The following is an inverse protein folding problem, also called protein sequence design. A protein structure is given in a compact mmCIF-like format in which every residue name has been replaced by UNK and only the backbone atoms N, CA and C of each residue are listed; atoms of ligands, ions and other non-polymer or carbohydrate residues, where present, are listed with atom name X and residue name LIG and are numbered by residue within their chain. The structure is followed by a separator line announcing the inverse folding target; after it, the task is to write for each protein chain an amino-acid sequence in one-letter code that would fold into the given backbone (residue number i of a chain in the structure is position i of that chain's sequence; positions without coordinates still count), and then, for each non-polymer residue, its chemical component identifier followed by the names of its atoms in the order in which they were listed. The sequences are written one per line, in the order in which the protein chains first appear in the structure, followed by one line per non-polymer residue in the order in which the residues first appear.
data_IF_227415724654
#
_entry.id   IF_227415724654
#
_cell.length_a   1.000
_cell.length_b   1.000
_cell.length_c   1.000
_cell.angle_alpha   90.00
_cell.angle_beta   90.00
_cell.angle_gamma   90.00
#
_symmetry.space_group_name_H-M   'P 1'
#
loop_
_entity.id
_entity.type
_entity.pdbx_description
1 polymer ?
#
# COMPACT_ATOMS: atom_id res chain seq x y z
N UNK A 1 -1.26 20.76 -11.56
CA UNK A 1 -0.36 19.74 -10.24
C UNK A 1 -1.95 19.56 -9.84
N UNK A 2 -1.91 18.53 -9.08
CA UNK A 2 -3.42 18.22 -7.90
C UNK A 2 -2.93 19.21 -6.78
N UNK A 3 -3.73 19.82 -5.97
CA UNK A 3 -3.14 20.13 -4.67
C UNK A 3 -3.85 19.20 -3.23
N UNK A 4 -4.91 18.78 -3.55
CA UNK A 4 -6.28 18.16 -2.76
C UNK A 4 -6.36 19.60 -1.23
N UNK A 5 -6.57 20.52 -1.71
CA UNK A 5 -6.69 21.45 -0.36
C UNK A 5 -5.67 21.80 0.19
N UNK A 6 -4.20 21.19 0.01
CA UNK A 6 -2.74 22.00 0.63
C UNK A 6 -2.06 23.10 -0.37
N UNK A 7 -1.14 23.58 0.40
CA UNK A 7 -0.31 24.50 -0.05
C UNK A 7 0.62 23.88 -0.83
N UNK A 8 0.55 22.42 -1.02
CA UNK A 8 2.09 21.52 -1.68
C UNK A 8 1.36 21.21 -3.10
N UNK A 9 1.85 21.03 -4.27
CA UNK A 9 1.63 20.07 -5.09
C UNK A 9 1.85 18.51 -4.93
N UNK A 10 0.91 17.89 -5.75
CA UNK A 10 0.76 16.55 -5.52
C UNK A 10 0.82 15.99 -7.05
N UNK A 11 1.63 14.49 -6.72
CA UNK A 11 1.81 13.95 -8.65
C UNK A 11 1.27 12.33 -7.79
N UNK A 12 -0.16 11.98 -7.81
CA UNK A 12 -0.58 11.00 -7.37
C UNK A 12 0.10 10.00 -8.88
N UNK A 13 0.34 8.66 -7.63
CA UNK A 13 1.13 7.30 -8.34
C UNK A 13 0.14 6.50 -8.25
N UNK A 14 -1.02 5.97 -9.02
CA UNK A 14 -1.94 5.03 -8.77
C UNK A 14 -1.27 3.42 -8.86
N UNK A 15 -1.24 2.63 -7.86
CA UNK A 15 -0.70 1.49 -8.24
C UNK A 15 -1.79 0.14 -8.19
N UNK A 16 -2.11 -0.77 -8.87
CA UNK A 16 -2.81 -1.99 -8.74
C UNK A 16 -2.75 -2.72 -7.84
N UNK A 17 -3.22 -2.84 -6.93
CA UNK A 17 -3.15 -3.93 -5.55
C UNK A 17 -3.97 -4.55 -5.07
N UNK A 18 -5.41 -4.12 -5.65
CA UNK A 18 -6.77 -4.49 -5.86
C UNK A 18 -6.92 -6.10 -6.02
N UNK A 19 -7.14 -6.12 -7.25
CA UNK A 19 -7.54 -7.74 -8.42
C UNK A 19 -6.07 -7.45 -9.67
N UNK A 20 -5.90 -9.24 -9.43
CA UNK A 20 -5.18 -9.67 -10.64
C UNK A 20 -5.60 -8.84 -11.98
N UNK A 21 -4.09 -8.80 -12.93
CA UNK A 21 -3.42 -9.02 -12.76
C UNK A 21 -2.07 -7.93 -12.12
N UNK A 22 -1.57 -8.05 -10.67
CA UNK A 22 -0.94 -7.38 -10.20
C UNK A 22 0.80 -6.92 -10.61
N UNK A 23 1.44 -5.86 -10.67
CA UNK A 23 2.19 -5.65 -10.96
C UNK A 23 3.26 -6.34 -9.84
N UNK A 24 4.40 -7.41 -10.84
CA UNK A 24 5.29 -8.33 -9.84
C UNK A 24 6.01 -7.30 -8.40
N UNK A 25 6.45 -7.95 -7.33
CA UNK A 25 7.07 -7.09 -6.28
C UNK A 25 8.54 -6.70 -7.59
N UNK A 26 9.64 -7.56 -8.25
CA UNK A 26 10.82 -7.01 -9.11
C UNK A 26 9.95 -5.92 -9.80
N UNK A 27 8.84 -6.08 -10.41
CA UNK A 27 8.32 -4.75 -11.44
C UNK A 27 8.45 -3.47 -10.52
N UNK A 28 7.63 -3.93 -9.69
CA UNK A 28 7.47 -2.86 -8.31
C UNK A 28 8.99 -2.39 -7.65
N UNK A 29 10.21 -3.17 -7.51
CA UNK A 29 11.27 -2.45 -7.33
C UNK A 29 11.81 -1.94 -8.50
N UNK A 30 12.00 -2.56 -10.01
CA UNK A 30 11.98 -1.74 -11.14
C UNK A 30 11.62 -0.16 -10.96
N UNK A 31 10.04 -0.40 -11.24
CA UNK A 31 9.61 1.35 -10.82
C UNK A 31 10.07 1.97 -9.51
N UNK A 32 10.33 1.63 -8.88
CA UNK A 32 10.73 2.63 -7.55
C UNK A 32 12.73 2.73 -8.23
N UNK A 33 13.13 2.60 -8.92
CA UNK A 33 14.86 2.21 -9.14
C UNK A 33 14.37 3.59 -10.49
N UNK A 34 13.56 3.31 -11.30
CA UNK A 34 13.47 4.28 -12.16
C UNK A 34 12.78 5.81 -12.07
N UNK A 35 11.72 5.26 -11.16
CA UNK A 35 11.37 7.14 -10.38
C UNK A 35 12.42 7.58 -9.68
N UNK A 36 13.14 6.97 -8.59
CA UNK A 36 14.02 7.59 -7.93
C UNK A 36 15.01 7.96 -8.34
N UNK A 37 15.58 7.75 -9.88
CA UNK A 37 16.29 8.04 -11.17
C UNK A 37 16.09 9.55 -11.77
N UNK A 38 14.35 9.34 -11.74
CA UNK A 38 13.66 10.40 -11.93
C UNK A 38 14.08 11.68 -12.14
N UNK A 39 13.96 11.35 -10.28
CA UNK A 39 13.46 12.50 -9.02
C UNK A 39 15.22 13.18 -8.53
N UNK A 40 15.81 12.02 -8.95
CA UNK A 40 17.30 12.60 -8.81
C UNK A 40 17.71 13.46 -10.05
N UNK A 41 17.16 13.28 -11.22
CA UNK A 41 17.47 13.71 -12.73
C UNK A 41 17.01 15.50 -12.80
N UNK A 42 15.78 15.13 -11.91
CA UNK A 42 14.77 16.33 -11.92
C UNK A 42 15.63 18.09 -11.47
N UNK A 43 15.31 18.65 -12.49
CA UNK A 43 16.18 20.17 -12.34
C UNK A 43 15.52 20.95 -11.29
N UNK A 44 14.43 20.39 -10.74
CA UNK A 44 13.16 21.09 -10.17
C UNK A 44 13.69 21.77 -8.51
N UNK A 45 13.72 22.85 -8.26
CA UNK A 45 14.46 23.61 -7.87
C UNK A 45 13.76 23.37 -6.01
N UNK A 46 14.04 22.36 -5.55
CA UNK A 46 13.19 22.00 -4.26
C UNK A 46 12.98 20.92 -3.89
N UNK A 47 12.52 20.60 -2.64
CA UNK A 47 12.52 18.67 -1.90
C UNK A 47 11.53 18.46 -2.15
N UNK A 48 11.28 17.05 -2.76
CA UNK A 48 10.25 15.97 -3.11
C UNK A 48 10.23 15.11 -1.79
N UNK A 49 8.85 14.89 -1.22
CA UNK A 49 8.42 14.17 -0.06
C UNK A 49 7.69 12.88 -0.73
N UNK A 50 8.62 11.52 -0.75
CA UNK A 50 7.93 10.88 -1.11
C UNK A 50 6.62 9.84 -0.40
N UNK A 51 5.74 9.80 -0.72
CA UNK A 51 4.36 9.38 0.61
C UNK A 51 3.70 7.87 -0.16
N UNK A 52 4.59 6.82 0.56
CA UNK A 52 3.84 5.21 0.39
C UNK A 52 2.30 4.88 1.55
N UNK A 53 1.42 4.32 0.94
CA UNK A 53 0.41 3.79 2.12
C UNK A 53 -0.53 2.73 1.83
N UNK A 54 -0.91 2.05 2.41
CA UNK A 54 -1.18 1.35 2.73
C UNK A 54 -1.14 0.17 3.44
N UNK A 55 -1.40 -1.19 3.80
CA UNK A 55 -1.45 -2.02 4.30
C UNK A 55 -0.92 -2.23 5.84
N UNK A 56 -0.46 -2.94 6.76
CA UNK A 56 0.41 -4.02 6.37
C UNK A 56 -0.60 -5.05 6.26
N UNK A 57 -0.06 -6.18 7.28
CA UNK A 57 -0.44 -7.64 6.92
C UNK A 57 -2.36 -7.56 7.57
N UNK A 58 -3.32 -7.83 6.73
CA UNK A 58 -4.71 -7.86 6.14
C UNK A 58 -5.57 -8.84 5.45
N UNK A 59 -6.60 -8.89 5.73
CA UNK A 59 -7.59 -10.25 5.05
C UNK A 59 -8.87 -9.37 4.86
N UNK A 60 -9.16 -9.45 3.52
CA UNK A 60 -10.01 -8.29 2.81
C UNK A 60 -10.73 -9.32 1.81
N UNK A 61 -11.93 -8.94 1.79
CA UNK A 61 -12.96 -9.27 0.65
C UNK A 61 -12.24 -9.24 -0.55
N UNK A 62 -12.21 -10.21 -1.59
CA UNK A 62 -11.86 -10.28 -3.08
C UNK A 62 -12.38 -9.16 -3.93
N UNK A 63 -11.56 -8.14 -4.18
CA UNK A 63 -12.00 -7.28 -5.45
C UNK A 63 -11.94 -7.74 -7.02
N UNK A 64 -11.30 -8.75 -7.28
CA UNK A 64 -11.35 -9.01 -8.36
C UNK A 64 -12.72 -9.79 -9.02
N UNK A 65 -12.85 -8.76 -10.54
CA UNK A 65 -14.59 -9.12 -10.66
C UNK A 65 -14.54 -10.26 -11.57
N UNK A 66 -13.49 -11.45 -11.48
CA UNK A 66 -13.25 -12.52 -12.16
C UNK A 66 -13.90 -13.57 -10.62
N UNK A 67 -13.71 -13.51 -9.47
CA UNK A 67 -14.17 -14.32 -8.65
C UNK A 67 -15.58 -14.33 -8.63
N UNK A 68 -15.97 -15.57 -8.92
CA UNK A 68 -17.32 -15.55 -8.74
C UNK A 68 -18.20 -14.97 -7.48
N UNK A 69 -17.54 -14.82 -6.60
CA UNK A 69 -18.38 -14.27 -5.36
C UNK A 69 -18.62 -12.67 -5.46
N UNK A 70 -17.80 -12.11 -6.63
CA UNK A 70 -18.60 -10.77 -6.85
C UNK A 70 -18.99 -10.32 -7.72
N UNK A 71 -20.31 -10.13 -7.37
CA UNK A 71 -21.65 -10.14 -8.24
C UNK A 71 -22.11 -8.66 -8.17
N UNK A 72 -23.32 -8.67 -8.88
CA UNK A 72 -23.80 -7.36 -8.96
C UNK A 72 -23.47 -5.66 -9.24
N UNK A 73 -23.97 -4.98 -8.14
CA UNK A 73 -23.25 -3.64 -8.54
C UNK A 73 -22.11 -3.63 -7.99
N UNK A 74 -21.41 -4.74 -6.84
CA UNK A 74 -19.80 -4.17 -6.65
C UNK A 74 -19.02 -4.85 -7.88
N UNK A 75 -19.65 -5.81 -8.64
CA UNK A 75 -18.66 -6.48 -10.24
C UNK A 75 -19.14 -4.94 -10.96
N UNK A 76 -19.98 -4.36 -11.32
CA UNK A 76 -20.03 -3.66 -12.44
C UNK A 76 -19.30 -2.44 -12.10
N UNK A 77 -19.25 -1.77 -10.44
CA UNK A 77 -18.10 -0.04 -10.28
C UNK A 77 -17.17 -1.12 -10.18
N UNK A 78 -16.48 -2.33 -9.95
CA UNK A 78 -15.19 -2.70 -10.33
C UNK A 78 -14.35 -2.78 -11.62
N UNK A 79 -15.40 -2.98 -12.61
CA UNK A 79 -15.12 -3.08 -14.20
C UNK A 79 -15.38 -1.75 -14.96
N UNK A 80 -16.73 -0.76 -14.79
CA UNK A 80 -16.90 0.24 -15.03
C UNK A 80 -16.45 1.50 -14.85
N UNK A 81 -15.82 1.41 -13.12
CA UNK A 81 -15.38 2.34 -12.58
C UNK A 81 -16.60 2.78 -12.05
N UNK A 82 -16.40 3.97 -10.93
CA UNK A 82 -17.48 4.60 -9.98
C UNK A 82 -17.87 6.31 -10.52
N UNK A 83 -19.22 6.42 -11.01
CA UNK A 83 -19.57 7.46 -11.32
C UNK A 83 -19.43 8.85 -10.39
N UNK A 84 -20.11 8.49 -9.43
CA UNK A 84 -19.63 9.25 -8.04
C UNK A 84 -18.36 8.46 -7.04
N UNK A 85 -17.72 8.80 -7.42
CA UNK A 85 -16.93 8.70 -5.50
C UNK A 85 -16.93 9.03 -4.62
N UNK A 86 -17.39 10.35 -4.32
CA UNK A 86 -17.78 10.58 -2.76
C UNK A 86 -19.35 10.04 -2.44
N UNK A 87 -20.22 9.54 -3.38
CA UNK A 87 -21.45 8.88 -2.58
C UNK A 87 -20.83 7.09 -2.84
N UNK A 88 -20.28 7.03 -3.47
CA UNK A 88 -19.63 5.46 -3.17
C UNK A 88 -18.83 5.12 -1.70
N UNK A 89 -17.90 6.52 -1.58
CA UNK A 89 -17.27 6.74 -0.42
C UNK A 89 -18.33 6.34 0.81
N UNK A 90 -19.14 7.28 0.76
CA UNK A 90 -20.60 7.54 2.00
C UNK A 90 -20.70 6.65 2.09
N UNK A 91 -21.64 5.54 1.12
CA UNK A 91 -22.18 4.45 1.21
C UNK A 91 -20.69 2.68 1.86
N UNK A 92 -20.06 3.06 1.58
CA UNK A 92 -19.22 2.01 1.86
C UNK A 92 -18.65 2.05 3.08
N UNK A 93 -18.05 3.37 3.79
CA UNK A 93 -17.84 3.77 5.19
C UNK A 93 -18.21 2.75 6.13
N UNK A 94 -19.54 3.16 6.12
CA UNK A 94 -20.18 2.24 7.40
C UNK A 94 -20.05 0.77 7.83
N UNK A 95 -20.03 0.51 6.36
CA UNK A 95 -19.98 -1.07 6.35
C UNK A 95 -18.20 -1.44 6.20
N UNK A 96 -17.30 -0.57 5.88
CA UNK A 96 -15.62 -0.72 6.51
C UNK A 96 -15.77 -0.43 8.45
N UNK A 97 -16.57 0.68 8.78
CA UNK A 97 -16.53 0.65 10.07
C UNK A 97 -16.67 -0.58 10.76
N UNK A 98 -17.99 -1.33 10.08
CA UNK A 98 -18.51 -2.20 10.73
C UNK A 98 -17.53 -3.75 10.85
N UNK A 99 -16.55 -3.92 10.16
CA UNK A 99 -15.08 -4.71 9.52
C UNK A 99 -14.80 -4.47 10.90
N UNK A 100 -14.45 -4.02 11.69
CA UNK A 100 -13.61 -3.20 12.58
C UNK A 100 -13.81 -3.62 14.20
N UNK A 101 -13.57 -3.57 15.14
CA UNK A 101 -13.78 -3.95 16.73
C UNK A 101 -13.58 -5.44 17.02
N UNK A 102 -13.27 -5.94 16.34
CA UNK A 102 -12.92 -7.91 16.43
C UNK A 102 -11.32 -7.73 17.22
N UNK A 103 -11.39 -8.13 18.74
CA UNK A 103 -9.51 -7.73 18.65
C UNK A 103 -8.31 -9.20 18.98
N UNK A 104 -9.65 -10.23 17.97
CA UNK A 104 -9.04 -11.13 17.45
C UNK A 104 -8.83 -11.09 16.54
N UNK A 105 -8.93 -10.43 15.75
CA UNK A 105 -9.04 -10.04 13.79
C UNK A 105 -7.66 -10.28 13.76
N UNK A 106 -7.45 -11.14 12.72
CA UNK A 106 -6.00 -12.08 12.16
C UNK A 106 -5.28 -10.67 11.56
N UNK A 107 -4.06 -10.30 12.29
CA UNK A 107 -2.61 -9.54 11.76
C UNK A 107 -1.54 -10.26 11.95
N UNK A 108 -0.93 -10.58 11.08
CA UNK A 108 0.52 -11.38 11.28
C UNK A 108 1.52 -10.30 11.43
N UNK A 109 1.77 -10.07 12.89
CA UNK A 109 2.83 -8.89 13.49
C UNK A 109 4.39 -9.95 13.15
N UNK A 110 4.43 -11.08 13.20
CA UNK A 110 5.82 -11.37 12.64
C UNK A 110 6.13 -11.49 11.46
N UNK A 111 5.06 -11.55 10.42
CA UNK A 111 5.34 -11.48 8.66
C UNK A 111 5.34 -9.84 9.09
N UNK A 112 5.07 -8.81 9.91
CA UNK A 112 4.60 -7.11 9.62
C UNK A 112 6.25 -6.98 10.02
N UNK A 113 6.89 -7.39 10.88
CA UNK A 113 8.39 -7.42 11.80
C UNK A 113 9.36 -7.46 10.65
N UNK A 114 9.37 -8.74 9.95
CA UNK A 114 9.92 -8.82 9.10
C UNK A 114 10.07 -8.12 8.09
N UNK A 115 8.80 -7.69 7.07
CA UNK A 115 8.95 -6.90 5.95
C UNK A 115 8.95 -5.62 6.45
N UNK A 116 8.93 -4.73 7.57
CA UNK A 116 9.73 -3.67 8.39
C UNK A 116 11.32 -3.69 8.57
N UNK A 117 11.76 -4.87 8.35
CA UNK A 117 13.02 -5.15 9.02
C UNK A 117 13.68 -5.10 7.51
N UNK A 118 12.87 -5.88 6.66
CA UNK A 118 13.83 -5.77 5.52
C UNK A 118 14.03 -4.56 4.47
N UNK A 119 12.90 -3.64 5.00
CA UNK A 119 12.92 -2.34 4.74
C UNK A 119 14.57 -1.06 4.99
N UNK A 120 14.66 -1.59 6.64
CA UNK A 120 15.70 -0.85 7.29
C UNK A 120 16.99 -1.11 6.78
N UNK A 121 16.97 -2.91 6.10
CA UNK A 121 18.28 -2.87 5.89
C UNK A 121 18.35 -2.90 4.31
N UNK A 122 17.47 -2.53 3.52
CA UNK A 122 17.35 -1.88 2.45
C UNK A 122 17.76 -3.52 1.16
N UNK A 123 16.38 -4.41 1.72
CA UNK A 123 17.21 -5.76 1.59
C UNK A 123 15.65 -6.00 0.05
N UNK A 124 15.46 -5.35 -0.62
CA UNK A 124 14.31 -5.04 -1.60
C UNK A 124 14.34 -6.53 -2.35
N UNK A 125 15.29 -7.15 -2.87
CA UNK A 125 15.43 -8.58 -3.21
C UNK A 125 14.52 -9.82 -2.54
N UNK A 126 14.72 -9.80 -1.16
CA UNK A 126 14.16 -10.20 -0.26
C UNK A 126 12.92 -10.06 -0.42
N UNK A 127 12.24 -9.54 -0.08
CA UNK A 127 11.22 -8.58 -0.37
C UNK A 127 10.32 -9.17 -1.77
N UNK A 128 11.00 -8.96 -2.72
CA UNK A 128 11.09 -9.52 -4.26
C UNK A 128 10.45 -11.26 -4.69
N UNK A 129 11.46 -11.61 -3.88
CA UNK A 129 11.60 -12.85 -3.99
C UNK A 129 10.21 -13.86 -3.23
N UNK A 130 9.29 -12.78 -2.86
CA UNK A 130 7.93 -13.71 -2.45
C UNK A 130 7.09 -14.04 -2.90
N UNK A 131 7.21 -13.35 -4.13
CA UNK A 131 6.45 -13.28 -5.33
C UNK A 131 4.96 -12.85 -4.71
N UNK A 132 4.08 -13.19 -5.42
CA UNK A 132 1.95 -12.71 -5.52
C UNK A 132 1.88 -13.83 -4.52
N UNK A 133 1.78 -15.72 -4.10
CA UNK A 133 1.34 -16.60 -3.34
C UNK A 133 2.54 -15.97 -2.32
N UNK A 134 3.14 -15.55 -1.89
CA UNK A 134 4.31 -16.02 -0.59
C UNK A 134 3.38 -14.56 -0.30
N UNK A 135 3.43 -13.33 -0.87
CA UNK A 135 2.75 -12.31 0.09
C UNK A 135 1.41 -12.41 0.40
N UNK A 136 0.89 -12.93 -0.47
CA UNK A 136 -1.07 -13.03 -0.21
C UNK A 136 -0.66 -13.92 1.04
N UNK A 137 -0.43 -15.28 0.97
CA UNK A 137 -0.03 -16.09 2.28
C UNK A 137 0.51 -15.66 3.60
N UNK A 138 1.10 -14.80 3.61
CA UNK A 138 1.62 -14.13 4.83
C UNK A 138 0.89 -12.70 4.97
N UNK A 139 0.94 -11.72 4.46
CA UNK A 139 -0.15 -10.57 4.60
C UNK A 139 -1.18 -10.43 4.63
N UNK A 140 -1.79 -11.63 3.55
CA UNK A 140 -3.42 -11.66 3.03
C UNK A 140 -3.62 -10.85 1.52
N UNK A 141 -4.96 -10.85 0.97
CA UNK A 141 -5.19 -9.99 0.11
C UNK A 141 -5.18 -8.62 0.48
N UNK A 142 -5.22 -7.91 1.10
CA UNK A 142 -5.04 -6.40 1.53
C UNK A 142 -3.48 -6.06 1.90
N UNK A 143 -2.62 -7.18 2.13
CA UNK A 143 -1.39 -7.27 2.29
C UNK A 143 -0.47 -6.71 0.63
N UNK A 144 -1.14 -7.11 -0.51
CA UNK A 144 -0.65 -6.34 -1.51
C UNK A 144 -0.24 -5.04 -1.49
N UNK A 145 -0.78 -4.25 -0.38
CA UNK A 145 -0.65 -2.86 -0.94
C UNK A 145 0.85 -2.15 -0.77
N UNK A 146 1.60 -3.41 0.13
CA UNK A 146 2.60 -3.30 0.54
C UNK A 146 3.48 -2.92 -0.45
N UNK A 147 3.37 -3.25 -1.84
CA UNK A 147 3.75 -2.73 -3.18
C UNK A 147 3.94 -1.34 -3.38
N UNK A 148 3.44 -0.47 -2.82
CA UNK A 148 3.11 1.25 -2.77
C UNK A 148 4.74 1.42 -2.11
N UNK A 149 4.97 0.89 -0.97
CA UNK A 149 5.86 0.81 0.20
C UNK A 149 7.36 -0.16 -0.02
N UNK A 150 7.32 -0.45 -0.89
CA UNK A 150 8.25 -1.29 -1.99
C UNK A 150 8.99 -0.30 -2.88
N UNK A 151 8.01 0.44 -3.58
CA UNK A 151 8.10 1.49 -4.45
C UNK A 151 8.69 2.48 -4.23
N UNK A 152 8.19 3.12 -3.00
CA UNK A 152 8.27 4.30 -1.98
C UNK A 152 9.58 4.64 -1.85
N UNK A 153 10.14 3.34 -1.30
CA UNK A 153 11.53 3.33 -0.06
C UNK A 153 12.65 3.01 -1.23
N UNK A 154 12.33 2.46 -2.51
CA UNK A 154 13.48 2.20 -3.31
C UNK A 154 13.54 3.21 -3.80
N UNK A 155 12.63 3.97 -4.31
CA UNK A 155 12.48 5.37 -5.25
C UNK A 155 13.53 6.76 -4.13
N UNK A 156 12.91 6.23 -2.78
CA UNK A 156 13.48 7.44 -2.00
C UNK A 156 15.03 6.90 -2.16
N UNK A 157 15.53 5.79 -1.57
CA UNK A 157 16.94 4.82 -1.76
C UNK A 157 17.32 5.75 -0.28
N UNK A 158 17.04 6.13 0.59
CA UNK A 158 17.79 6.46 1.92
C UNK A 158 17.73 5.76 3.24
N UNK A 159 18.16 5.60 4.50
CA UNK A 159 17.98 5.15 5.02
C UNK A 159 16.47 5.22 5.85
N UNK A 160 15.64 4.28 6.70
CA UNK A 160 14.76 4.32 7.18
C UNK A 160 14.31 4.33 8.38
N UNK A 161 13.44 4.94 8.97
CA UNK A 161 13.60 5.14 10.87
C UNK A 161 12.02 4.81 10.47
N UNK A 162 11.79 3.73 11.71
CA UNK A 162 10.43 3.53 12.26
C UNK A 162 10.35 4.53 13.57
N UNK A 163 8.99 5.22 13.35
CA UNK A 163 8.35 5.56 14.02
C UNK A 163 7.37 5.21 15.00
N UNK A 164 6.30 3.95 14.51
CA UNK A 164 5.99 3.73 14.87
C UNK A 164 5.54 1.98 14.39
N UNK A 165 4.64 0.87 14.86
CA UNK A 165 4.32 0.06 14.61
C UNK A 165 3.69 -0.19 15.79
N UNK A 166 1.90 -0.94 15.17
CA UNK A 166 1.07 -1.39 16.05
C UNK A 166 0.50 -2.97 15.35
N UNK A 167 0.41 -3.72 15.76
CA UNK A 167 -0.93 -4.85 15.43
C UNK A 167 -2.37 -4.32 15.76
N UNK A 168 -3.20 -3.95 15.26
CA UNK A 168 -4.30 -3.60 15.70
C UNK A 168 -5.44 -4.31 14.76
N UNK A 169 -5.72 -5.42 15.77
CA UNK A 169 -7.44 -6.46 15.33
C UNK A 169 -8.41 -5.75 15.54
N UNK A 170 -8.65 -4.60 15.91
CA UNK A 170 -9.65 -3.92 16.16
C UNK A 170 -9.80 -2.86 14.95
N UNK A 171 -9.05 -3.04 14.17
CA UNK A 171 -8.90 -2.01 12.41
C UNK A 171 -8.66 -3.41 11.84
N UNK A 172 -8.22 -4.71 11.90
CA UNK A 172 -8.28 -5.67 11.18
C UNK A 172 -6.90 -5.97 10.09
N UNK A 173 -5.93 -4.93 10.91
CA UNK A 173 -4.24 -4.55 9.93
C UNK A 173 -3.67 -4.29 11.09
N UNK A 174 -2.60 -4.28 10.55
CA UNK A 174 -0.83 -4.15 10.85
C UNK A 174 -0.79 -2.26 10.52
N UNK A 175 -0.50 -1.77 11.56
CA UNK A 175 -0.58 -0.42 11.15
C UNK A 175 0.79 0.34 11.77
N UNK A 176 2.04 0.46 10.49
CA UNK A 176 2.70 1.52 10.73
C UNK A 176 3.52 2.48 10.10
N UNK A 177 4.16 3.66 10.90
CA UNK A 177 5.00 4.30 10.23
C UNK A 177 6.59 4.79 10.24
N UNK A 178 6.91 5.03 9.49
CA UNK A 178 8.78 5.43 9.49
C UNK A 178 8.61 6.16 8.12
N UNK A 179 9.75 7.12 8.43
CA UNK A 179 10.54 8.45 7.92
C UNK A 179 11.72 7.80 6.74
N UNK A 180 12.17 8.53 6.41
CA UNK A 180 13.87 8.42 5.45
C UNK A 180 14.44 9.78 6.17
N UNK A 181 13.96 10.45 7.37
CA UNK A 181 14.49 11.98 7.85
C UNK A 181 13.88 11.77 9.38
N UNK A 182 14.46 12.64 10.05
CA UNK A 182 14.54 12.48 11.56
C UNK A 182 13.06 13.62 11.14
N UNK A 183 12.15 13.09 12.67
CA UNK A 183 10.71 13.56 13.51
C UNK A 183 11.35 14.14 14.49
N UNK A 184 11.05 15.51 14.35
CA UNK A 184 11.28 16.28 15.61
C UNK A 184 10.31 16.71 16.38
#
# INVERSE_FOLDING_TARGET
MITGGTALPMVPLVVNTAAPPLPSLGRCVALGRALGAALRSSEFPGRILIAASGGLSHWLPSNDPRDPAVVGERRESLIHGRADAQAFAAAREPRVRAMGGNPLARVNAEWDTWFLNQLIADDAPAVAALGHEGLEKHAGSGGHEVRCWLIGKVAAGLPLVWTSYEPVPEWITGMGIGTTFPVG
#
